data_IF_538270687892
#
_entry.id   IF_538270687892
#
_cell.length_a   1.000
_cell.length_b   1.000
_cell.length_c   1.000
_cell.angle_alpha   90.00
_cell.angle_beta   90.00
_cell.angle_gamma   90.00
#
_symmetry.space_group_name_H-M   'P 1'
#
loop_
_entity.id
_entity.type
_entity.pdbx_description
1 polymer ?
#
# COMPACT_ATOMS: atom_id res chain seq x y z
N UNK A 1 -4.14 2.86 9.51
CA UNK A 1 -4.48 2.08 10.71
C UNK A 1 -4.86 0.45 10.52
N UNK A 2 -4.42 -0.29 11.59
CA UNK A 2 -4.41 -1.55 11.69
C UNK A 2 -6.05 -2.46 11.02
N UNK A 3 -5.86 -3.38 10.17
CA UNK A 3 -7.34 -3.80 9.23
C UNK A 3 -8.35 -4.88 11.07
N UNK A 4 -7.47 -5.42 11.65
CA UNK A 4 -8.23 -6.11 12.54
C UNK A 4 -8.35 -5.14 13.82
N UNK A 5 -7.06 -4.96 14.59
CA UNK A 5 -7.09 -4.06 15.15
C UNK A 5 -7.61 -3.03 16.07
N UNK A 6 -7.68 -2.44 14.79
CA UNK A 6 -8.66 -0.72 14.03
C UNK A 6 -7.43 -0.15 15.03
N UNK A 7 -6.02 -0.27 15.25
CA UNK A 7 -4.86 0.03 15.90
C UNK A 7 -4.81 1.33 14.89
N UNK A 8 -4.32 2.63 15.03
CA UNK A 8 -4.01 4.15 14.80
C UNK A 8 -2.51 3.38 14.83
N UNK A 9 -1.66 3.10 13.90
CA UNK A 9 -0.29 3.04 13.42
C UNK A 9 0.57 4.57 13.13
N UNK A 10 -0.18 5.11 12.37
CA UNK A 10 0.41 6.67 12.23
C UNK A 10 -0.95 7.70 11.62
N UNK A 11 -0.72 8.76 11.80
CA UNK A 11 -1.25 9.88 11.36
C UNK A 11 -0.66 11.22 11.04
N UNK A 12 -0.14 11.71 10.10
CA UNK A 12 0.54 12.96 10.42
C UNK A 12 0.13 13.33 9.28
N UNK A 13 0.80 15.12 9.02
CA UNK A 13 0.54 15.99 8.28
C UNK A 13 2.03 15.80 6.88
N UNK A 14 1.04 15.49 5.64
CA UNK A 14 1.63 15.78 4.80
C UNK A 14 2.01 17.49 3.54
N UNK A 15 2.76 17.98 3.53
CA UNK A 15 2.92 19.04 2.86
C UNK A 15 2.91 18.86 1.18
N UNK A 16 3.19 17.76 1.15
CA UNK A 16 2.93 17.03 -0.27
C UNK A 16 2.42 15.87 -0.37
N UNK A 17 1.92 15.59 -1.38
CA UNK A 17 1.26 13.76 -1.08
C UNK A 17 1.95 13.12 -2.79
N UNK A 18 3.53 13.28 -2.34
CA UNK A 18 4.03 12.87 -3.68
C UNK A 18 4.24 11.39 -3.10
N UNK A 19 4.68 10.39 -3.90
CA UNK A 19 5.06 8.83 -3.94
C UNK A 19 6.42 8.86 -3.08
N UNK A 20 7.31 9.75 -2.50
CA UNK A 20 8.30 9.94 -1.68
C UNK A 20 7.74 10.27 -0.54
N UNK A 21 7.46 11.09 -0.29
CA UNK A 21 6.30 11.54 1.14
C UNK A 21 5.76 11.04 1.77
N UNK A 22 4.59 10.01 0.86
CA UNK A 22 3.88 8.74 1.83
C UNK A 22 5.12 7.75 2.02
N UNK A 23 6.12 7.62 1.12
CA UNK A 23 7.25 6.42 1.52
C UNK A 23 7.70 6.54 2.61
N UNK A 24 8.33 7.28 2.94
CA UNK A 24 8.84 8.43 4.58
C UNK A 24 7.75 8.02 5.25
N UNK A 25 6.54 8.07 5.36
CA UNK A 25 5.95 8.13 6.35
C UNK A 25 5.77 6.19 6.55
N UNK A 26 5.52 5.57 5.67
CA UNK A 26 6.07 3.88 5.60
C UNK A 26 6.88 3.37 6.25
N UNK A 27 8.35 3.96 6.25
CA UNK A 27 9.64 3.68 6.61
C UNK A 27 9.75 3.79 8.46
N UNK A 28 9.18 5.04 8.55
CA UNK A 28 8.84 5.08 9.66
C UNK A 28 7.69 3.89 10.62
N UNK A 29 6.87 3.77 9.80
CA UNK A 29 6.13 2.94 10.33
C UNK A 29 6.69 1.43 10.46
N UNK A 30 7.03 0.82 9.23
CA UNK A 30 7.56 -0.15 9.56
C UNK A 30 8.99 -0.65 10.31
N UNK A 31 9.93 0.45 10.63
CA UNK A 31 10.57 0.55 11.81
C UNK A 31 10.49 0.43 13.09
N UNK A 32 8.61 1.09 13.65
CA UNK A 32 8.39 1.11 14.67
C UNK A 32 7.81 -0.01 14.65
N UNK A 33 6.68 -0.72 13.75
CA UNK A 33 6.06 -1.68 14.27
C UNK A 33 6.15 -2.66 13.22
N UNK A 34 7.42 -2.55 12.50
CA UNK A 34 7.19 -4.10 11.66
C UNK A 34 6.62 -3.97 10.16
N UNK A 35 6.97 -4.78 9.21
CA UNK A 35 6.71 -5.14 8.03
C UNK A 35 5.16 -5.66 7.55
N UNK A 36 3.78 -5.16 7.58
CA UNK A 36 2.62 -5.35 7.85
C UNK A 36 2.54 -6.86 6.32
N UNK A 37 1.68 -7.64 5.98
CA UNK A 37 1.99 -8.78 5.35
C UNK A 37 0.93 -7.54 3.82
N UNK A 38 0.23 -7.28 4.19
CA UNK A 38 -0.62 -6.27 3.28
C UNK A 38 -0.93 -4.79 3.71
N UNK A 39 -0.66 -3.98 2.97
CA UNK A 39 -1.41 -2.82 2.71
C UNK A 39 -2.50 -2.88 2.19
N UNK A 40 -3.69 -2.27 2.28
CA UNK A 40 -5.03 -1.79 1.80
C UNK A 40 -5.11 0.19 1.47
N UNK A 41 -5.43 0.64 0.28
CA UNK A 41 -5.48 1.62 -0.07
C UNK A 41 -6.24 2.15 -0.95
N UNK A 42 -6.79 3.39 -1.29
CA UNK A 42 -8.05 3.69 -2.28
C UNK A 42 -7.41 3.53 -3.53
N UNK A 43 -7.77 3.71 -4.60
CA UNK A 43 -7.20 3.78 -6.15
C UNK A 43 -6.66 5.04 -6.52
N UNK A 44 -6.37 6.02 -5.93
CA UNK A 44 -6.16 7.32 -6.36
C UNK A 44 -4.62 7.33 -5.94
N UNK A 45 -3.68 8.25 -6.66
CA UNK A 45 -2.91 8.80 -6.74
C UNK A 45 -2.16 8.96 -4.71
N UNK A 46 -1.04 8.96 -4.64
CA UNK A 46 -0.16 7.88 -5.25
C UNK A 46 0.04 6.52 -5.04
N UNK A 47 -0.84 5.92 -4.82
CA UNK A 47 -1.18 4.41 -3.87
C UNK A 47 -1.84 3.76 -5.69
N UNK A 48 -2.27 4.43 -6.08
CA UNK A 48 -2.56 3.57 -7.23
C UNK A 48 -3.41 4.31 -8.65
N UNK A 49 -3.26 3.70 -9.50
CA UNK A 49 -2.75 4.39 -11.18
C UNK A 49 -3.86 3.52 -12.10
N UNK A 50 -4.47 4.05 -13.05
CA UNK A 50 -5.28 3.44 -13.91
C UNK A 50 -4.85 2.39 -15.15
N UNK A 51 -3.69 2.47 -14.79
CA UNK A 51 -2.39 1.43 -15.55
C UNK A 51 -2.76 -0.14 -15.19
N UNK A 52 -2.15 -0.77 -16.06
CA UNK A 52 -1.73 -2.18 -16.08
C UNK A 52 -1.27 -2.43 -14.55
N UNK A 53 -1.97 -3.34 -14.28
CA UNK A 53 -1.92 -4.02 -12.58
C UNK A 53 -1.91 -3.24 -11.69
N UNK A 54 -2.22 -1.37 -11.93
CA UNK A 54 -2.61 -0.43 -11.14
C UNK A 54 -1.71 -0.23 -10.08
N UNK A 55 -0.07 -0.65 -11.08
CA UNK A 55 0.74 0.22 -10.16
C UNK A 55 1.42 1.08 -10.37
N UNK A 56 1.78 1.63 -9.40
CA UNK A 56 3.19 3.25 -8.68
C UNK A 56 4.29 3.13 -8.30
N UNK A 57 4.77 4.28 -8.55
CA UNK A 57 6.44 3.75 -7.81
C UNK A 57 6.11 3.31 -6.38
N UNK A 58 5.06 3.65 -5.73
CA UNK A 58 4.76 3.37 -4.39
C UNK A 58 4.51 2.04 -4.27
N UNK A 59 3.55 1.76 -4.66
CA UNK A 59 3.24 0.12 -4.64
C UNK A 59 4.64 -1.17 -4.91
N UNK A 60 5.09 -0.39 -6.45
CA UNK A 60 6.58 -0.94 -5.95
C UNK A 60 7.55 -1.58 -5.16
N UNK A 61 7.32 -0.07 -4.73
CA UNK A 61 8.75 0.66 -3.13
C UNK A 61 8.07 -0.88 -2.20
N UNK A 62 6.25 -0.70 -2.03
CA UNK A 62 6.16 -1.74 -1.22
C UNK A 62 6.32 -2.96 -1.80
N UNK A 63 5.90 -3.42 -2.33
CA UNK A 63 6.68 -4.91 -3.58
C UNK A 63 7.57 -5.25 -2.93
N UNK A 64 8.42 -4.20 -3.23
CA UNK A 64 10.31 -4.92 -2.79
C UNK A 64 10.57 -4.60 -1.22
N UNK A 65 9.82 -3.73 -0.64
CA UNK A 65 9.88 -4.02 0.88
C UNK A 65 9.02 -5.30 1.40
N UNK A 66 8.86 -6.18 0.67
CA UNK A 66 7.92 -7.80 0.55
C UNK A 66 6.82 -7.29 1.48
N UNK A 67 5.75 -5.86 1.06
CA UNK A 67 4.59 -5.72 1.53
C UNK A 67 3.42 -6.25 0.54
N UNK A 68 2.12 -6.67 0.47
CA UNK A 68 1.69 -6.83 -0.68
C UNK A 68 0.49 -5.78 -0.80
N UNK A 69 0.19 -4.30 -2.09
CA UNK A 69 -0.42 -3.80 -2.21
C UNK A 69 -1.94 -4.14 -2.32
N UNK A 70 -2.63 -3.77 -2.12
CA UNK A 70 -4.31 -3.99 -1.89
C UNK A 70 -4.74 -2.86 -2.58
N UNK A 71 -5.84 -2.85 -3.56
CA UNK A 71 -6.73 -1.77 -3.71
C UNK A 71 -8.17 -2.01 -3.97
N UNK A 72 -9.04 -1.21 -3.20
CA UNK A 72 -10.35 -1.17 -3.16
C UNK A 72 -11.08 -1.69 -4.37
N UNK A 73 -11.94 -2.60 -4.50
CA UNK A 73 -12.78 -3.48 -6.13
C UNK A 73 -13.44 -1.60 -6.62
N UNK A 74 -12.99 -1.54 -7.82
CA UNK A 74 -13.73 -0.31 -8.07
C UNK A 74 -15.29 -0.46 -8.25
N UNK A 75 -15.82 0.35 -7.73
CA UNK A 75 -17.60 0.63 -7.94
C UNK A 75 -17.89 0.05 -5.73
N UNK A 76 -17.12 -0.47 -5.52
CA UNK A 76 -17.30 -0.77 -4.21
C UNK A 76 -16.73 0.12 -3.35
N UNK A 77 -17.00 1.50 -2.78
CA UNK A 77 -17.06 2.44 -1.68
C UNK A 77 -17.41 1.41 -0.54
N UNK A 78 -17.97 1.02 -0.35
CA UNK A 78 -18.37 0.13 1.01
C UNK A 78 -16.90 -0.61 1.57
N UNK A 79 -16.47 -1.26 0.88
CA UNK A 79 -14.93 -1.51 1.16
C UNK A 79 -14.25 -0.95 1.66
N UNK A 80 -14.54 0.55 1.59
CA UNK A 80 -13.78 1.77 2.13
C UNK A 80 -14.34 2.17 3.33
N UNK A 81 -15.74 2.01 3.48
CA UNK A 81 -16.61 2.63 4.62
C UNK A 81 -16.02 2.92 6.08
N UNK A 82 -15.24 1.96 6.27
CA UNK A 82 -14.26 1.70 8.00
C UNK A 82 -13.55 3.55 7.91
N UNK A 83 -12.55 3.24 6.85
CA UNK A 83 -11.62 4.18 6.30
C UNK A 83 -12.05 5.63 6.12
N UNK A 84 -13.74 5.85 5.74
CA UNK A 84 -14.31 6.83 5.39
C UNK A 84 -14.68 7.19 6.64
N UNK A 85 -15.64 6.34 7.85
CA UNK A 85 -15.64 6.73 9.35
C UNK A 85 -14.31 7.49 9.87
N UNK A 86 -13.78 6.42 9.87
CA UNK A 86 -12.50 7.49 10.50
C UNK A 86 -11.92 7.98 10.11
N UNK A 87 -11.96 8.44 8.95
CA UNK A 87 -11.50 9.95 8.11
C UNK A 87 -11.87 11.31 8.75
N UNK A 88 -13.73 10.56 8.92
CA UNK A 88 -14.57 11.39 9.51
C UNK A 88 -14.71 11.93 10.93
N UNK A 89 -14.57 10.93 11.80
CA UNK A 89 -13.75 10.98 13.14
C UNK A 89 -12.73 11.84 13.29
N UNK A 90 -11.57 11.71 12.48
CA UNK A 90 -10.17 11.64 12.82
C UNK A 90 -10.52 13.97 12.60
N UNK A 91 -11.08 13.98 11.00
CA UNK A 91 -11.36 15.46 10.78
C UNK A 91 -12.32 16.47 11.79
N UNK A 92 -13.28 15.40 12.31
CA UNK A 92 -14.18 16.57 13.71
C UNK A 92 -13.52 16.99 14.74
N UNK A 93 -12.29 15.57 15.14
CA UNK A 93 -12.36 15.98 16.25
C UNK A 93 -10.32 16.69 16.07
N UNK A 94 -10.05 16.61 15.20
CA UNK A 94 -8.48 17.51 15.02
C UNK A 94 -8.93 18.35 14.01
N UNK A 95 -9.23 18.76 12.85
CA UNK A 95 -9.01 19.97 12.15
C UNK A 95 -10.42 20.93 12.12
N UNK A 96 -11.73 20.40 12.90
CA UNK A 96 -12.52 20.96 12.72
C UNK A 96 -12.72 21.48 14.62
N UNK A 97 -12.30 23.25 14.76
CA UNK A 97 -12.13 23.97 14.13
C UNK A 97 -10.37 23.18 13.94
N UNK A 98 -9.50 23.55 13.32
CA UNK A 98 -7.88 23.29 13.10
C UNK A 98 -7.21 24.55 14.07
N UNK A 99 -6.35 24.21 14.53
CA UNK A 99 -5.26 25.00 15.42
C UNK A 99 -4.78 26.36 14.71
N UNK A 100 -4.19 26.82 15.47
CA UNK A 100 -3.89 28.24 14.79
C UNK A 100 -2.37 27.93 14.59
N UNK A 101 -1.92 26.91 15.00
CA UNK A 101 0.21 26.32 14.50
C UNK A 101 -0.13 25.18 14.01
N UNK A 102 1.08 25.28 13.19
CA UNK A 102 1.46 23.33 12.33
C UNK A 102 1.56 23.14 14.38
N UNK A 103 2.33 23.50 15.24
CA UNK A 103 2.53 22.19 15.83
C UNK A 103 1.25 22.45 17.16
N UNK A 104 0.72 23.49 17.22
CA UNK A 104 -0.80 23.11 17.97
C UNK A 104 -1.54 22.23 17.25
N UNK A 105 -1.42 21.97 16.27
CA UNK A 105 -1.77 20.50 15.01
C UNK A 105 -1.74 19.04 15.54
N UNK A 106 -0.53 19.36 15.37
CA UNK A 106 0.56 18.26 15.66
C UNK A 106 0.54 17.53 16.91
N UNK A 107 0.28 18.57 18.37
CA UNK A 107 0.11 17.64 19.26
C UNK A 107 -1.17 17.63 19.57
N UNK A 108 -2.33 18.06 18.76
CA UNK A 108 -3.93 17.51 18.78
C UNK A 108 -3.80 16.55 18.06
N UNK A 109 -3.32 16.24 16.88
CA UNK A 109 -3.05 15.01 16.65
C UNK A 109 -2.53 13.70 17.41
N UNK A 110 -1.17 13.96 17.73
CA UNK A 110 -0.53 13.00 18.48
C UNK A 110 -1.64 12.90 20.05
N UNK A 111 -2.35 13.45 20.53
CA UNK A 111 -3.43 13.35 21.61
C UNK A 111 -4.75 12.37 21.17
N UNK A 112 -4.85 12.63 19.93
CA UNK A 112 -5.76 11.97 19.18
C UNK A 112 -5.67 10.42 19.00
N UNK A 113 -4.08 10.13 18.63
CA UNK A 113 -3.71 8.85 18.72
C UNK A 113 -3.89 8.34 19.82
N UNK A 114 -3.42 8.96 20.69
CA UNK A 114 -3.33 8.07 22.28
C UNK A 114 -4.91 7.66 22.93
N UNK A 115 -5.97 8.54 23.06
CA UNK A 115 -6.86 8.40 23.19
C UNK A 115 -7.72 7.51 22.29
N UNK A 116 -7.67 7.24 20.74
CA UNK A 116 -8.25 6.81 19.96
C UNK A 116 -7.67 5.57 20.14
N UNK A 117 -6.58 4.74 20.38
CA UNK A 117 -5.55 3.72 20.83
C UNK A 117 -6.15 3.31 21.98
N UNK A 118 -6.28 3.74 22.95
CA UNK A 118 -5.97 3.10 24.52
C UNK A 118 -7.01 3.52 25.60
N UNK A 119 -8.26 4.80 25.06
CA UNK A 119 -9.44 4.55 25.67
C UNK A 119 -10.41 4.73 24.94
N UNK A 120 -10.42 4.71 23.71
CA UNK A 120 -11.94 4.63 23.12
C UNK A 120 -12.03 3.51 23.02
N UNK A 121 -13.31 2.41 23.94
CA UNK A 121 -13.72 1.22 22.96
C UNK A 121 -13.87 1.03 21.78
N UNK A 122 -14.44 0.23 21.21
CA UNK A 122 -15.06 -0.23 20.16
C UNK A 122 -15.54 -1.44 20.27
N UNK A 123 -16.88 -0.91 19.36
CA UNK A 123 -18.27 -1.92 19.85
C UNK A 123 -17.34 -3.24 18.81
N UNK A 124 -17.27 -3.18 17.53
CA UNK A 124 -16.35 -4.43 17.07
C UNK A 124 -15.29 -5.13 17.20
N UNK A 125 -14.50 -4.35 18.79
CA UNK A 125 -13.73 -5.07 19.34
C UNK A 125 -13.91 -5.60 20.79
N UNK A 126 -15.56 -5.69 21.13
CA UNK A 126 -15.73 -6.59 22.05
C UNK A 126 -16.01 -5.60 23.60
N UNK A 127 -15.90 -3.58 22.92
CA UNK A 127 -15.98 -2.86 24.02
C UNK A 127 -14.37 -2.90 24.75
N UNK A 128 -13.51 -3.43 24.09
CA UNK A 128 -11.84 -3.23 24.01
C UNK A 128 -11.14 -2.33 23.31
N UNK A 129 -10.39 -1.72 23.83
CA UNK A 129 -9.47 -0.69 23.19
C UNK A 129 -8.16 -0.90 21.87
N UNK A 130 -8.62 -0.35 20.69
CA UNK A 130 -7.70 -0.98 19.26
C UNK A 130 -6.21 -1.46 20.53
N UNK A 131 -5.58 -0.47 21.46
CA UNK A 131 -4.36 -1.22 21.94
C UNK A 131 -4.14 -2.28 22.51
N UNK A 132 -5.22 -2.50 23.24
CA UNK A 132 -5.50 -3.90 23.91
C UNK A 132 -5.03 -5.00 22.73
N UNK A 133 -5.82 -4.83 21.83
CA UNK A 133 -5.58 -5.85 20.45
C UNK A 133 -4.47 -6.08 19.68
N UNK A 134 -3.81 -4.73 19.62
CA UNK A 134 -2.65 -4.64 18.49
C UNK A 134 -1.91 -5.32 19.16
N UNK A 135 -0.86 -5.99 18.25
CA UNK A 135 0.23 -6.38 17.95
C UNK A 135 1.28 -6.14 16.59
N UNK A 136 2.29 -6.00 16.89
CA UNK A 136 3.44 -5.60 16.08
C UNK A 136 3.66 -6.93 15.28
N UNK A 137 4.06 -6.06 14.31
CA UNK A 137 4.58 -7.43 13.49
C UNK A 137 5.81 -8.01 13.78
N UNK A 138 5.74 -9.12 13.87
CA UNK A 138 7.23 -10.32 14.00
C UNK A 138 8.56 -9.63 12.75
N UNK A 139 7.96 -9.26 11.22
CA UNK A 139 8.61 -9.24 10.09
C UNK A 139 9.53 -8.07 10.44
N UNK A 140 10.81 -7.68 10.63
CA UNK A 140 11.47 -6.45 10.76
C UNK A 140 11.71 -5.80 9.51
N UNK A 141 11.70 -4.75 9.66
CA UNK A 141 11.76 -3.79 8.23
C UNK A 141 13.55 -3.39 8.60
N UNK A 142 14.43 -3.66 7.77
CA UNK A 142 15.75 -3.74 7.37
C UNK A 142 16.50 -2.61 6.82
N UNK A 143 15.55 -1.47 6.36
CA UNK A 143 15.86 -0.58 5.24
C UNK A 143 15.97 -0.79 3.99
N UNK A 144 16.29 -1.96 3.79
CA UNK A 144 16.44 -2.38 1.92
C UNK A 144 15.32 -2.86 1.22
N UNK A 145 15.57 -2.45 0.00
CA UNK A 145 13.99 -2.44 -1.24
C UNK A 145 14.66 -3.84 -1.93
N UNK A 146 14.32 -5.15 -2.12
CA UNK A 146 15.14 -5.96 -2.73
C UNK A 146 13.89 -6.42 -3.95
N UNK A 147 14.54 -6.30 -4.97
CA UNK A 147 13.39 -6.76 -6.42
C UNK A 147 12.87 -8.21 -5.84
N UNK A 148 11.42 -8.60 -6.52
CA UNK A 148 11.12 -9.73 -6.61
C UNK A 148 11.56 -11.01 -7.20
N UNK A 149 12.04 -12.12 -6.08
CA UNK A 149 12.26 -13.51 -6.31
C UNK A 149 11.14 -14.13 -7.46
N UNK A 150 11.92 -14.74 -8.56
CA UNK A 150 10.97 -15.17 -9.56
C UNK A 150 11.25 -17.23 -9.36
N UNK A 151 10.48 -17.90 -9.41
CA UNK A 151 10.71 -19.27 -9.92
C UNK A 151 10.94 -19.68 -11.37
N UNK A 152 12.40 -19.44 -11.62
CA UNK A 152 12.69 -19.72 -12.69
C UNK A 152 12.50 -21.10 -13.89
N UNK A 153 11.70 -22.55 -13.01
CA UNK A 153 11.79 -23.04 -13.26
C UNK A 153 10.24 -23.29 -13.75
N UNK A 154 9.38 -21.97 -13.89
CA UNK A 154 8.03 -21.73 -13.98
C UNK A 154 7.55 -20.66 -14.90
N UNK A 155 8.64 -19.73 -14.49
CA UNK A 155 8.53 -18.49 -14.97
C UNK A 155 9.79 -17.86 -15.68
N UNK A 156 9.83 -17.01 -17.53
CA UNK A 156 10.67 -16.63 -17.90
C UNK A 156 10.75 -14.77 -17.21
N UNK A 157 11.65 -14.31 -16.81
CA UNK A 157 12.23 -13.14 -16.75
C UNK A 157 12.19 -12.55 -17.08
N UNK A 158 11.66 -11.60 -17.22
CA UNK A 158 11.70 -10.33 -18.68
C UNK A 158 12.10 -9.00 -18.12
N UNK A 159 13.02 -8.20 -18.30
CA UNK A 159 13.51 -6.61 -17.82
C UNK A 159 12.50 -5.93 -18.63
N UNK A 160 11.65 -4.99 -17.84
CA UNK A 160 11.21 -3.44 -18.38
C UNK A 160 12.07 -2.49 -18.88
N UNK A 161 11.56 -2.17 -20.37
CA UNK A 161 12.25 -1.41 -20.85
C UNK A 161 12.37 0.32 -20.80
N UNK A 162 12.94 1.00 -21.29
CA UNK A 162 12.82 2.37 -20.23
C UNK A 162 11.17 3.36 -20.62
N UNK A 163 10.89 2.54 -21.72
CA UNK A 163 9.69 2.87 -22.22
C UNK A 163 8.13 2.26 -21.61
N UNK A 164 8.18 1.30 -20.80
CA UNK A 164 7.63 0.52 -19.63
C UNK A 164 7.09 -0.91 -20.37
N UNK A 165 7.49 -1.00 -21.61
CA UNK A 165 7.16 -2.00 -22.47
C UNK A 165 8.55 -3.71 -21.84
N UNK A 166 7.94 -4.51 -22.71
CA UNK A 166 8.45 -5.76 -22.29
C UNK A 166 8.06 -6.19 -23.79
N UNK A 167 9.48 -7.64 -24.29
CA UNK A 167 8.97 -8.15 -25.65
C UNK A 167 8.71 -9.54 -25.14
N UNK A 168 7.30 -10.00 -25.59
CA UNK A 168 6.52 -11.35 -25.99
C UNK A 168 6.27 -11.73 -26.87
N UNK A 169 6.90 -12.85 -27.67
CA UNK A 169 6.86 -13.38 -28.62
C UNK A 169 6.97 -12.14 -30.32
N UNK A 170 7.75 -11.34 -29.85
CA UNK A 170 8.36 -10.73 -31.02
C UNK A 170 7.28 -9.34 -30.73
N UNK A 171 6.33 -9.29 -30.36
CA UNK A 171 5.47 -8.27 -29.80
C UNK A 171 6.07 -7.59 -28.60
N UNK A 172 6.05 -6.07 -28.80
CA UNK A 172 5.97 -5.35 -27.71
C UNK A 172 4.57 -5.04 -26.85
N UNK A 173 4.75 -5.01 -25.11
CA UNK A 173 3.70 -5.45 -24.84
C UNK A 173 4.02 -3.90 -23.39
N UNK A 174 3.36 -2.85 -23.42
CA UNK A 174 3.07 -1.81 -22.35
C UNK A 174 2.47 -2.44 -21.56
N UNK A 175 3.12 -2.72 -20.35
CA UNK A 175 3.24 -3.07 -18.92
C UNK A 175 3.01 -2.02 -17.25
N UNK A 176 3.67 -0.66 -17.82
CA UNK A 176 3.51 0.14 -16.64
C UNK A 176 4.78 0.71 -16.53
N UNK A 177 4.77 2.48 -16.81
CA UNK A 177 5.88 3.45 -16.83
C UNK A 177 6.50 3.26 -15.06
N UNK A 178 5.71 2.66 -13.63
CA UNK A 178 6.04 2.28 -12.68
C UNK A 178 7.46 1.60 -12.58
N UNK A 179 7.18 0.53 -13.62
CA UNK A 179 7.84 -0.60 -13.61
C UNK A 179 9.05 -0.65 -14.43
N UNK A 180 9.53 0.87 -14.99
CA UNK A 180 10.71 1.04 -15.79
C UNK A 180 12.32 0.54 -15.09
N UNK A 181 13.16 -0.84 -15.89
CA UNK A 181 13.80 -1.34 -15.25
C UNK A 181 13.97 -2.31 -14.04
N UNK A 182 13.06 -2.67 -14.05
CA UNK A 182 12.03 -3.66 -13.06
C UNK A 182 12.31 -4.90 -14.01
N UNK A 183 12.43 -6.05 -12.75
CA UNK A 183 12.08 -7.58 -13.51
C UNK A 183 10.31 -7.99 -13.49
N UNK A 184 10.00 -8.60 -14.15
CA UNK A 184 8.73 -9.10 -14.36
C UNK A 184 9.07 -10.93 -14.54
N UNK A 185 8.05 -11.61 -13.65
CA UNK A 185 7.83 -12.80 -14.55
C UNK A 185 6.63 -12.99 -15.09
N UNK A 186 6.73 -13.62 -16.55
CA UNK A 186 5.72 -14.49 -16.96
C UNK A 186 5.28 -15.91 -17.01
N UNK A 187 4.58 -16.56 -16.98
CA UNK A 187 4.13 -17.46 -16.60
C UNK A 187 3.45 -18.30 -18.17
N UNK A 188 3.78 -19.13 -18.75
CA UNK A 188 2.94 -19.45 -19.85
C UNK A 188 1.73 -20.28 -18.94
N UNK A 189 0.69 -20.27 -20.19
CA UNK A 189 -0.98 -20.95 -19.58
C UNK A 189 -1.15 -21.25 -20.95
N UNK A 190 -2.22 -22.19 -20.61
CA UNK A 190 -3.13 -23.13 -21.60
C UNK A 190 -3.60 -21.62 -22.49
N UNK A 191 -4.31 -20.78 -21.96
CA UNK A 191 -4.88 -19.49 -22.89
C UNK A 191 -3.86 -18.68 -22.78
N UNK A 192 -2.62 -18.17 -22.64
CA UNK A 192 -1.97 -16.95 -22.67
C UNK A 192 -0.97 -17.16 -21.72
N UNK A 193 -0.06 -16.08 -21.74
CA UNK A 193 0.95 -15.38 -20.89
C UNK A 193 0.57 -14.40 -19.87
N UNK A 194 0.68 -15.40 -18.63
CA UNK A 194 0.66 -14.38 -17.28
C UNK A 194 1.42 -13.28 -16.91
N UNK A 195 1.47 -12.46 -16.93
CA UNK A 195 2.33 -11.38 -16.21
C UNK A 195 2.15 -10.94 -14.87
N UNK A 196 3.44 -10.83 -13.91
CA UNK A 196 3.47 -10.63 -12.73
C UNK A 196 4.66 -10.01 -12.39
N UNK A 197 4.34 -8.85 -11.38
CA UNK A 197 5.48 -7.87 -10.48
C UNK A 197 5.24 -8.26 -9.22
N UNK A 198 6.27 -9.29 -8.79
CA UNK A 198 5.88 -10.23 -7.07
C UNK A 198 5.07 -10.79 -6.89
N UNK A 199 3.84 -10.47 -6.00
CA UNK A 199 2.90 -11.10 -5.75
C UNK A 199 1.63 -10.94 -6.74
N UNK A 200 2.02 -9.10 -7.20
CA UNK A 200 0.81 -8.77 -7.98
C UNK A 200 0.74 -9.15 -10.08
N UNK A 201 -0.59 -9.90 -9.98
CA UNK A 201 -1.25 -9.78 -11.62
C UNK A 201 -0.85 -8.74 -11.69
N UNK A 202 -0.24 -8.73 -13.38
CA UNK A 202 -0.29 -7.14 -14.26
C UNK A 202 -1.53 -8.17 -15.29
N UNK A 203 -1.48 -8.11 -15.80
CA UNK A 203 -2.18 -8.78 -16.95
C UNK A 203 -1.98 -10.63 -17.72
N UNK A 204 -3.25 -10.80 -18.59
CA UNK A 204 -2.59 -12.09 -18.64
C UNK A 204 -2.97 -11.61 -20.82
N UNK A 205 -2.34 -11.93 -21.08
CA UNK A 205 -1.96 -11.65 -23.08
C UNK A 205 -2.30 -13.40 -23.25
N UNK A 206 -3.93 -13.20 -24.12
CA UNK A 206 -4.04 -14.46 -24.92
C UNK A 206 -3.23 -14.91 -25.85
N UNK A 207 -3.14 -16.03 -25.95
CA UNK A 207 -2.56 -17.15 -26.92
C UNK A 207 -3.71 -16.74 -28.37
N UNK A 208 -2.75 -15.90 -29.41
CA UNK A 208 -3.25 -15.77 -30.56
C UNK A 208 -3.27 -17.28 -31.23
#
# INVERSE_FOLDING_TARGET
TDGYSRYLIKCTHLNKKTANDVWEVFEIAFREYGLPVRVRTDNGPPFGSVGVGRLTELSVKLIKAGVTPEWINPGHPEENGRHERFHSTLANETANPPEDTLERQIIRAARFIEEYNFDRPHESLSMMCPGDVYTSSTRQWDGKLRAPEYDTQIMTVRKVGQNGCIWIKQRECYIGSALKGEYVGLKEESEGTDICYGPVHLEKKKKE
#
